data_IF_537605508806
#
_entry.id   IF_537605508806
#
_cell.length_a   1.000
_cell.length_b   1.000
_cell.length_c   1.000
_cell.angle_alpha   90.00
_cell.angle_beta   90.00
_cell.angle_gamma   90.00
#
_symmetry.space_group_name_H-M   'P 1'
#
loop_
_entity.id
_entity.type
_entity.pdbx_description
1 polymer ?
#
# COMPACT_ATOMS: atom_id res chain seq x y z
N UNK A 1 -7.67 -24.81 -11.85
CA UNK A 1 -8.32 -23.17 -10.76
C UNK A 1 -7.20 -22.42 -10.40
N UNK A 2 -7.38 -20.97 -10.70
CA UNK A 2 -6.17 -20.22 -10.12
C UNK A 2 -5.96 -19.47 -8.98
N UNK A 3 -4.60 -20.88 -8.44
CA UNK A 3 -4.51 -20.18 -6.45
C UNK A 3 -4.53 -18.87 -6.26
N UNK A 4 -5.18 -17.86 -5.86
CA UNK A 4 -4.87 -16.90 -5.42
C UNK A 4 -4.02 -16.66 -3.67
N UNK A 5 -3.88 -17.63 -3.21
CA UNK A 5 -3.02 -17.36 -1.92
C UNK A 5 -1.71 -16.94 -1.68
N UNK A 6 -1.33 -16.86 -3.05
CA UNK A 6 0.52 -16.16 -3.28
C UNK A 6 0.05 -14.06 -3.21
N UNK A 7 -1.45 -14.03 -2.96
CA UNK A 7 -1.67 -11.97 -2.48
C UNK A 7 -3.19 -12.28 -1.62
N UNK A 8 -3.07 -13.09 -1.42
CA UNK A 8 -4.48 -13.57 -0.17
C UNK A 8 -4.21 -14.51 0.90
N UNK A 9 -3.03 -15.16 0.92
CA UNK A 9 -2.62 -16.62 2.15
C UNK A 9 -2.95 -16.02 3.04
N UNK A 10 -2.63 -14.85 3.89
CA UNK A 10 -2.47 -15.01 5.27
C UNK A 10 -3.21 -13.71 5.57
N UNK A 11 -3.14 -13.00 6.58
CA UNK A 11 -3.87 -12.04 7.75
C UNK A 11 -3.17 -10.87 7.49
N UNK A 12 -1.74 -10.85 7.26
CA UNK A 12 -1.27 -9.64 6.82
C UNK A 12 -1.71 -9.18 5.75
N UNK A 13 -1.44 -10.13 4.25
CA UNK A 13 -2.11 -9.39 3.18
C UNK A 13 -3.55 -9.13 3.25
N UNK A 14 -4.20 -9.75 4.09
CA UNK A 14 -5.57 -9.21 3.97
C UNK A 14 -6.02 -7.80 4.69
N UNK A 15 -5.38 -7.63 5.80
CA UNK A 15 -5.50 -6.56 6.56
C UNK A 15 -4.36 -5.11 5.65
N UNK A 16 -3.59 -5.37 4.87
CA UNK A 16 -3.36 -4.63 3.86
C UNK A 16 -3.62 -3.98 3.19
N UNK A 17 -4.52 -4.90 2.65
CA UNK A 17 -5.11 -4.78 0.89
C UNK A 17 -6.30 -4.02 1.83
N UNK A 18 -6.80 -4.38 2.99
CA UNK A 18 -8.22 -3.73 3.19
C UNK A 18 -7.75 -2.11 3.92
N UNK A 19 -6.96 -2.33 4.82
CA UNK A 19 -6.43 -0.59 5.00
C UNK A 19 -6.12 0.11 4.07
N UNK A 20 -5.56 -0.13 3.04
CA UNK A 20 -5.26 0.63 1.34
C UNK A 20 -6.26 1.05 0.65
N UNK A 21 -7.62 0.12 0.87
CA UNK A 21 -8.83 0.48 -0.22
C UNK A 21 -9.87 1.20 0.90
N UNK A 22 -9.30 1.31 1.95
CA UNK A 22 -9.80 2.22 3.04
C UNK A 22 -9.77 3.48 2.76
N UNK A 23 -8.42 3.71 2.65
CA UNK A 23 -7.62 5.10 2.38
C UNK A 23 -8.46 5.63 0.66
N UNK A 24 -8.80 4.99 -0.33
CA UNK A 24 -9.37 5.72 -1.43
C UNK A 24 -9.92 6.99 -1.55
N UNK A 25 -11.09 6.75 -0.59
CA UNK A 25 -11.79 7.82 -0.21
C UNK A 25 -11.23 8.86 0.09
N UNK A 26 -10.90 9.03 1.46
CA UNK A 26 -10.00 10.15 1.69
C UNK A 26 -8.98 10.93 0.79
N UNK A 27 -8.12 10.08 0.28
CA UNK A 27 -6.69 10.51 -0.71
C UNK A 27 -7.85 11.04 -2.32
N UNK A 28 -9.14 10.76 -2.54
CA UNK A 28 -9.98 11.38 -3.69
C UNK A 28 -10.82 12.60 -2.77
N UNK A 29 -10.75 12.66 -1.72
CA UNK A 29 -11.62 13.87 -0.84
C UNK A 29 -10.51 15.11 -0.55
N UNK A 30 -9.11 14.92 -0.52
CA UNK A 30 -8.14 15.65 -0.53
C UNK A 30 -7.93 15.94 -1.89
N UNK A 31 -7.78 15.29 -2.52
CA UNK A 31 -7.93 15.68 -4.05
C UNK A 31 -9.04 16.95 -4.70
N UNK A 32 -9.97 16.59 -4.81
CA UNK A 32 -11.14 16.91 -4.61
C UNK A 32 -10.69 18.64 -3.95
N UNK A 33 -11.23 18.35 -2.78
CA UNK A 33 -10.84 19.84 -1.83
C UNK A 33 -9.82 20.47 -2.27
N UNK A 34 -8.46 20.38 -2.93
CA UNK A 34 -6.89 21.67 -3.33
C UNK A 34 -7.70 21.85 -4.70
N UNK A 35 -8.29 20.86 -5.78
CA UNK A 35 -8.85 21.21 -6.64
C UNK A 35 -9.80 22.06 -6.34
N UNK A 36 -10.70 22.78 -5.43
CA UNK A 36 -11.68 23.38 -5.00
C UNK A 36 -11.32 24.61 -4.38
N UNK A 37 -9.69 24.71 -4.35
CA UNK A 37 -9.41 25.78 -3.44
C UNK A 37 -8.66 27.03 -4.46
N UNK A 38 -8.09 25.98 -5.61
CA UNK A 38 -7.48 26.65 -6.69
C UNK A 38 -6.02 27.08 -6.24
N UNK A 39 -5.57 26.28 -5.44
CA UNK A 39 -3.91 26.61 -4.68
C UNK A 39 -3.25 25.21 -5.71
N UNK A 40 -2.68 26.22 -6.43
CA UNK A 40 -1.71 25.22 -7.21
C UNK A 40 -0.50 24.36 -6.67
N UNK A 41 0.15 24.42 -5.21
CA UNK A 41 0.82 23.54 -4.32
C UNK A 41 -0.20 22.40 -3.72
N UNK A 42 -1.57 22.93 -3.27
CA UNK A 42 -1.80 22.06 -2.78
C UNK A 42 -2.31 21.12 -3.82
N UNK A 43 -2.83 21.55 -5.29
CA UNK A 43 -3.62 20.53 -5.91
C UNK A 43 -2.07 19.80 -6.45
N UNK A 44 -0.84 19.95 -6.50
CA UNK A 44 0.60 19.55 -6.84
C UNK A 44 0.54 18.16 -5.55
N UNK A 45 0.32 18.34 -4.48
CA UNK A 45 0.88 17.75 -3.26
C UNK A 45 -0.83 16.61 -2.83
N UNK A 46 -1.66 16.79 -3.20
CA UNK A 46 -2.48 16.10 -3.54
C UNK A 46 -2.73 15.41 -4.57
N UNK A 47 -2.15 15.51 -6.02
CA UNK A 47 -1.57 14.42 -6.86
C UNK A 47 -0.80 13.69 -6.68
N UNK A 48 0.55 13.77 -6.07
CA UNK A 48 0.98 13.14 -5.49
C UNK A 48 1.02 12.14 -4.47
N UNK A 49 -0.11 12.40 -3.40
CA UNK A 49 -0.53 12.26 -2.46
C UNK A 49 -1.31 10.55 -2.92
N UNK A 50 -2.07 11.21 -3.99
CA UNK A 50 -3.20 9.72 -5.14
C UNK A 50 -1.50 9.19 -5.95
N UNK A 51 -0.92 9.64 -6.41
CA UNK A 51 -0.17 8.55 -6.70
C UNK A 51 0.63 7.77 -5.94
N UNK A 52 0.93 8.44 -4.72
CA UNK A 52 1.73 7.34 -3.93
C UNK A 52 0.91 5.84 -3.02
N UNK A 53 -0.66 6.92 -3.59
CA UNK A 53 -1.21 5.46 -2.99
C UNK A 53 -1.35 4.32 -3.84
N UNK A 54 -1.60 5.10 -5.32
CA UNK A 54 -1.58 4.31 -6.37
C UNK A 54 -0.69 3.42 -6.30
N UNK A 55 0.18 3.35 -6.13
CA UNK A 55 1.64 2.77 -5.94
C UNK A 55 1.44 1.76 -4.94
N UNK A 56 0.84 1.57 -3.83
CA UNK A 56 0.33 1.28 -3.08
C UNK A 56 -0.72 -0.19 -3.42
N UNK A 57 -1.26 -0.22 -4.69
CA UNK A 57 -2.32 -1.03 -4.82
C UNK A 57 -1.70 -2.08 -6.08
N UNK A 58 -0.59 -2.12 -5.84
CA UNK A 58 0.76 -3.12 -6.80
C UNK A 58 0.59 -4.78 -5.98
N UNK A 59 0.48 -5.75 -6.93
CA UNK A 59 0.63 -6.62 -6.41
C UNK A 59 1.62 -7.22 -5.94
N UNK A 60 2.88 -6.52 -6.11
CA UNK A 60 4.34 -6.76 -5.65
C UNK A 60 4.07 -7.03 -3.64
N UNK A 61 3.54 -5.77 -3.16
CA UNK A 61 3.43 -5.48 -1.68
C UNK A 61 3.16 -6.59 -1.72
N UNK A 62 1.84 -7.11 -1.59
CA UNK A 62 1.07 -8.48 -0.95
C UNK A 62 2.05 -9.64 -1.35
N UNK A 63 2.58 -10.25 -2.62
CA UNK A 63 3.59 -10.91 -2.97
C UNK A 63 4.54 -10.82 -1.48
N UNK A 64 5.44 -9.48 -1.59
CA UNK A 64 6.27 -9.85 -0.63
C UNK A 64 5.85 -10.05 0.96
N UNK A 65 4.44 -9.69 1.11
CA UNK A 65 4.05 -10.29 2.53
C UNK A 65 3.86 -11.55 2.64
N UNK A 66 3.98 -12.30 1.64
CA UNK A 66 3.34 -14.17 1.51
C UNK A 66 4.41 -14.43 2.50
N UNK A 67 3.97 -15.58 3.39
CA UNK A 67 4.63 -16.82 3.75
C UNK A 67 4.67 -18.15 3.41
N UNK A 68 3.60 -17.81 1.93
CA UNK A 68 3.37 -19.46 1.49
C UNK A 68 4.72 -20.08 0.86
N UNK A 69 5.73 -19.85 0.44
CA UNK A 69 7.20 -20.31 0.23
C UNK A 69 8.53 -19.84 0.67
N UNK A 70 8.02 -18.95 1.69
CA UNK A 70 8.87 -18.90 2.80
C UNK A 70 9.91 -20.07 3.25
N UNK A 71 9.30 -20.93 3.09
CA UNK A 71 9.58 -22.29 3.91
C UNK A 71 10.30 -22.63 2.76
N UNK A 72 10.30 -22.46 1.85
CA UNK A 72 11.54 -22.75 0.43
C UNK A 72 12.87 -22.32 0.25
N UNK A 73 12.75 -21.37 1.09
CA UNK A 73 14.12 -20.95 1.51
C UNK A 73 14.82 -20.17 0.30
N UNK A 74 15.11 -20.35 -0.83
CA UNK A 74 15.66 -20.57 -1.83
C UNK A 74 14.68 -19.94 -3.54
N UNK A 75 14.01 -19.60 -3.49
CA UNK A 75 13.49 -19.07 -4.61
C UNK A 75 12.82 -17.44 -4.12
N UNK A 76 12.48 -17.43 -3.03
CA UNK A 76 11.75 -15.90 -2.58
C UNK A 76 12.86 -14.79 -1.90
N UNK A 77 13.96 -15.43 -2.03
CA UNK A 77 15.29 -14.22 -1.34
C UNK A 77 15.34 -13.50 -2.81
N UNK A 78 15.29 -13.78 -3.77
CA UNK A 78 15.55 -13.18 -5.29
C UNK A 78 14.51 -12.23 -5.84
N UNK A 79 13.80 -12.17 -5.31
CA UNK A 79 12.55 -11.38 -5.28
C UNK A 79 11.79 -9.56 -4.14
N UNK A 80 12.25 -10.19 -3.06
CA UNK A 80 11.58 -9.52 -2.29
C UNK A 80 13.11 -8.81 -1.79
N UNK A 81 12.72 -7.70 -1.60
CA UNK A 81 13.98 -6.54 -1.16
C UNK A 81 13.67 -6.46 1.01
N UNK A 82 13.13 -7.33 0.94
CA UNK A 82 13.03 -7.69 2.48
C UNK A 82 13.78 -8.91 3.28
N UNK A 83 13.79 -8.72 4.53
CA UNK A 83 14.75 -9.46 4.84
C UNK A 83 13.48 -10.84 5.46
N UNK A 84 12.15 -10.41 5.74
CA UNK A 84 11.07 -10.91 5.69
C UNK A 84 10.01 -10.84 5.66
N UNK A 85 8.64 -11.40 5.49
CA UNK A 85 7.02 -11.24 5.38
C UNK A 85 6.62 -10.15 6.30
N UNK A 86 7.35 -9.98 7.23
CA UNK A 86 6.54 -9.60 8.27
C UNK A 86 7.50 -7.88 8.43
N UNK A 87 8.77 -8.35 7.92
CA UNK A 87 9.48 -6.58 7.57
C UNK A 87 8.88 -6.00 6.69
N UNK A 88 8.60 -6.31 5.52
CA UNK A 88 7.52 -6.04 4.17
C UNK A 88 6.10 -5.44 4.79
N UNK A 89 5.77 -6.33 5.46
CA UNK A 89 4.33 -5.69 6.30
C UNK A 89 4.60 -4.52 7.47
N UNK A 90 5.17 -4.85 8.01
CA UNK A 90 5.51 -3.50 9.31
C UNK A 90 6.11 -1.85 8.29
N UNK A 91 6.65 -1.88 7.33
CA UNK A 91 7.22 -1.47 6.48
C UNK A 91 6.28 -0.32 5.31
N UNK A 92 5.61 -1.62 5.09
CA UNK A 92 3.89 -0.98 3.99
C UNK A 92 3.09 -0.12 5.14
N UNK A 93 2.89 -0.72 5.88
CA UNK A 93 1.96 -0.34 6.97
C UNK A 93 2.45 1.20 7.94
N UNK A 94 3.68 1.49 7.60
CA UNK A 94 4.51 2.28 8.46
C UNK A 94 4.43 3.49 6.74
N UNK A 95 4.61 3.23 5.90
CA UNK A 95 4.09 4.31 4.41
C UNK A 95 2.40 4.41 4.38
N UNK A 96 1.72 3.10 4.94
CA UNK A 96 0.23 3.44 4.52
C UNK A 96 0.06 4.68 5.39
N UNK A 97 0.65 4.52 6.94
CA UNK A 97 -0.05 5.39 7.58
C UNK A 97 0.65 6.82 7.36
N UNK A 98 1.93 7.13 7.02
CA UNK A 98 1.92 8.60 6.12
C UNK A 98 1.18 8.78 5.10
N UNK A 99 0.96 7.84 4.31
CA UNK A 99 -0.43 8.36 3.19
C UNK A 99 -1.59 8.67 3.95
N UNK A 100 -2.23 8.13 5.03
CA UNK A 100 -3.35 7.97 5.78
C UNK A 100 -3.23 9.48 6.49
N UNK A 101 -1.91 9.92 7.32
CA UNK A 101 -2.03 11.06 7.63
C UNK A 101 -1.96 12.38 6.70
N UNK A 102 -1.74 12.29 5.70
CA UNK A 102 -1.53 13.25 4.50
C UNK A 102 -2.96 13.47 3.77
N UNK A 103 -3.51 12.29 3.66
CA UNK A 103 -5.02 12.36 3.39
C UNK A 103 -6.10 12.84 4.67
N UNK A 104 -5.93 13.05 5.81
CA UNK A 104 -7.17 13.03 6.77
C UNK A 104 -6.28 14.91 7.38
N UNK A 105 -5.20 15.08 7.16
CA UNK A 105 -4.61 16.69 7.94
C UNK A 105 -4.86 17.74 6.82
N UNK A 106 -5.44 18.42 7.79
CA UNK A 106 -6.17 19.81 7.20
C UNK A 106 -5.30 20.94 7.18
#
# INVERSE_FOLDING_TARGET
ERDLSAWLGNAMQSNALQETYRLEKPVKKRLAAAIASGDEKEIAEAKYLLEDWRKLTTSDHSYYMSTKYWSDGDVHKYFSPYDSPYDAYINFMNVLDNVRLRATTH
#
